data_IF_916212033999
#
_entry.id   IF_916212033999
#
_cell.length_a   1.000
_cell.length_b   1.000
_cell.length_c   1.000
_cell.angle_alpha   90.00
_cell.angle_beta   90.00
_cell.angle_gamma   90.00
#
_symmetry.space_group_name_H-M   'P 1'
#
loop_
_entity.id
_entity.type
_entity.pdbx_description
1 polymer ?
#
# COMPACT_ATOMS: atom_id res chain seq x y z
N UNK A 1 -5.80 31.21 -9.40
CA UNK A 1 -4.90 29.51 -9.43
C UNK A 1 -5.27 29.08 -8.69
N UNK A 2 -5.64 27.91 -8.48
CA UNK A 2 -5.59 26.62 -7.15
C UNK A 2 -4.39 26.19 -7.09
N UNK A 3 -3.79 26.81 -5.69
CA UNK A 3 -2.28 26.30 -5.18
C UNK A 3 -2.37 24.55 -5.11
N UNK A 4 -1.65 24.14 -6.09
CA UNK A 4 -1.69 22.23 -5.70
C UNK A 4 -1.22 22.41 -4.69
N UNK A 5 -1.71 22.37 -3.32
CA UNK A 5 -0.90 21.67 -2.10
C UNK A 5 -0.11 20.60 -2.39
N UNK A 6 0.91 20.85 -2.21
CA UNK A 6 1.91 19.46 -2.40
C UNK A 6 1.63 18.50 -0.98
N UNK A 7 1.12 17.69 -1.22
CA UNK A 7 0.95 16.89 0.10
C UNK A 7 2.45 16.18 1.00
N UNK A 8 3.05 17.01 1.27
CA UNK A 8 4.06 17.15 2.56
C UNK A 8 4.51 16.65 4.20
N UNK A 9 2.54 16.30 4.03
CA UNK A 9 2.63 16.03 5.57
C UNK A 9 1.94 14.64 6.01
N UNK A 10 2.54 13.74 5.48
CA UNK A 10 2.37 12.47 5.76
C UNK A 10 3.26 11.45 5.59
N UNK A 11 4.67 11.88 6.49
CA UNK A 11 5.65 10.31 6.74
C UNK A 11 5.94 10.11 8.07
N UNK A 12 4.80 9.42 8.61
CA UNK A 12 4.97 7.87 8.16
C UNK A 12 3.79 7.48 9.09
N UNK A 13 2.71 6.87 8.25
CA UNK A 13 1.83 6.15 8.64
C UNK A 13 1.42 4.58 8.90
N UNK A 14 2.94 4.32 8.23
CA UNK A 14 3.18 2.83 8.16
C UNK A 14 4.40 2.61 9.66
N UNK A 15 3.10 2.09 10.69
CA UNK A 15 3.99 1.12 11.81
C UNK A 15 4.45 0.43 11.24
N UNK A 16 6.50 0.61 11.26
CA UNK A 16 7.53 0.13 11.03
C UNK A 16 7.72 -0.87 12.18
N UNK A 17 7.33 -1.21 13.46
CA UNK A 17 7.58 -1.56 14.68
C UNK A 17 8.12 -3.61 13.96
N UNK A 18 7.89 -4.14 13.19
CA UNK A 18 8.14 -5.34 13.24
C UNK A 18 9.07 -5.32 12.02
N UNK A 19 10.12 -4.25 11.85
CA UNK A 19 11.21 -3.78 11.21
C UNK A 19 12.53 -4.16 11.94
N UNK A 20 12.47 -4.42 13.28
CA UNK A 20 13.52 -4.05 14.14
C UNK A 20 14.89 -5.25 14.22
N UNK A 21 14.76 -6.50 13.09
CA UNK A 21 15.62 -7.23 12.68
C UNK A 21 16.41 -7.12 11.78
N UNK A 22 15.72 -6.23 10.63
CA UNK A 22 15.99 -6.15 9.04
C UNK A 22 17.17 -4.84 8.72
N UNK A 23 18.14 -5.74 8.09
CA UNK A 23 19.35 -4.49 8.05
C UNK A 23 19.20 -3.21 6.63
N UNK A 24 17.76 -3.19 6.53
CA UNK A 24 17.16 -2.12 5.12
C UNK A 24 17.00 -0.88 6.06
N UNK A 25 17.46 0.36 5.60
CA UNK A 25 16.83 1.48 6.44
C UNK A 25 15.39 1.78 6.03
N UNK A 26 14.75 2.22 7.20
CA UNK A 26 13.38 2.14 7.55
C UNK A 26 12.75 3.16 6.52
N UNK A 27 13.37 4.03 6.14
CA UNK A 27 12.79 5.07 4.70
C UNK A 27 12.54 4.31 3.25
N UNK A 28 13.56 3.52 3.21
CA UNK A 28 13.51 2.40 2.41
C UNK A 28 12.29 1.35 2.38
N UNK A 29 12.10 0.81 3.21
CA UNK A 29 10.97 -0.10 3.82
C UNK A 29 9.77 0.51 3.47
N UNK A 30 9.31 2.35 3.99
CA UNK A 30 8.42 2.78 3.94
C UNK A 30 7.58 3.08 2.42
N UNK A 31 9.06 3.90 1.52
CA UNK A 31 9.07 3.58 0.11
C UNK A 31 8.50 2.54 -0.59
N UNK A 32 9.09 1.12 -0.68
CA UNK A 32 8.78 -0.28 -0.24
C UNK A 32 7.35 -0.45 -0.54
N UNK A 33 6.87 -0.02 1.10
CA UNK A 33 5.45 -0.59 0.73
C UNK A 33 4.35 0.60 0.52
N UNK A 34 4.54 1.79 -0.07
CA UNK A 34 3.97 2.57 -0.19
C UNK A 34 4.10 2.47 -1.59
N UNK A 35 5.18 2.30 -2.68
CA UNK A 35 4.89 1.87 -4.00
C UNK A 35 4.34 1.05 -4.05
N UNK A 36 4.43 -0.06 -3.74
CA UNK A 36 3.18 -1.26 -3.91
C UNK A 36 1.74 -0.72 -3.38
N UNK A 37 1.56 -0.23 -2.64
CA UNK A 37 0.08 0.04 -1.93
C UNK A 37 -0.50 1.33 -3.21
N UNK A 38 0.22 2.15 -3.38
CA UNK A 38 -0.14 2.80 -5.13
C UNK A 38 -0.39 2.34 -6.20
N UNK A 39 -0.22 1.07 -6.29
CA UNK A 39 0.29 0.21 -7.66
C UNK A 39 1.02 -0.37 -7.63
N UNK A 40 2.06 0.16 -7.83
CA UNK A 40 3.28 -0.45 -8.34
C UNK A 40 3.32 -1.87 -8.52
N UNK A 41 4.03 -2.51 -9.16
CA UNK A 41 4.13 -4.23 -9.28
C UNK A 41 5.08 -4.41 -8.18
N UNK A 42 5.36 -5.71 -7.40
CA UNK A 42 6.58 -6.25 -6.85
C UNK A 42 7.88 -5.53 -7.74
N UNK A 43 7.45 -6.06 -8.66
CA UNK A 43 9.55 -6.58 -9.63
C UNK A 43 9.72 -4.53 -9.52
N UNK A 44 9.04 -3.70 -10.19
CA UNK A 44 8.94 -2.19 -10.36
C UNK A 44 9.36 -1.51 -8.87
N UNK A 45 8.78 -1.87 -7.68
CA UNK A 45 9.06 -1.18 -6.59
C UNK A 45 10.74 -2.05 -6.22
N UNK A 46 10.95 -3.53 -6.66
CA UNK A 46 12.58 -3.77 -6.20
C UNK A 46 13.72 -3.43 -7.49
N UNK A 47 12.82 -2.58 -8.41
CA UNK A 47 13.81 -1.77 -9.31
C UNK A 47 13.38 -0.68 -8.78
N UNK A 48 12.88 0.12 -8.48
CA UNK A 48 12.65 1.33 -7.67
C UNK A 48 13.61 1.35 -6.43
N UNK A 49 13.79 0.46 -5.86
CA UNK A 49 14.41 0.61 -4.39
C UNK A 49 15.92 -0.21 -5.02
N UNK A 50 16.18 -0.22 -5.85
CA UNK A 50 17.46 -0.72 -6.55
C UNK A 50 17.87 0.41 -7.20
N UNK A 51 17.54 1.54 -7.83
CA UNK A 51 18.04 2.41 -8.12
C UNK A 51 17.95 3.61 -7.17
N UNK A 52 17.56 3.65 -5.66
CA UNK A 52 18.14 4.13 -4.70
C UNK A 52 19.01 3.35 -3.88
N UNK A 53 19.66 2.29 -4.28
CA UNK A 53 20.89 1.54 -3.76
C UNK A 53 20.66 0.93 -2.32
N UNK A 54 18.90 0.47 -2.96
CA UNK A 54 18.37 -0.55 -2.24
C UNK A 54 18.22 -2.07 -2.43
N UNK A 55 19.32 -2.83 -2.46
CA UNK A 55 18.79 -4.10 -2.73
C UNK A 55 18.06 -5.01 -1.74
N UNK A 56 16.89 -5.39 -2.65
CA UNK A 56 16.40 -5.92 -1.65
C UNK A 56 15.39 -7.55 -3.02
N UNK A 57 14.92 -7.93 -2.50
CA UNK A 57 14.09 -9.36 -3.13
C UNK A 57 12.68 -8.84 -3.58
N UNK A 58 12.15 -9.39 -4.18
CA UNK A 58 10.08 -9.17 -4.29
C UNK A 58 9.91 -9.84 -3.27
N UNK A 59 10.12 -10.83 -2.31
CA UNK A 59 9.64 -11.16 -1.49
C UNK A 59 9.63 -10.40 0.07
N UNK A 60 10.81 -10.12 0.41
CA UNK A 60 11.26 -8.91 1.64
C UNK A 60 9.83 -7.90 1.17
N UNK A 61 9.90 -7.11 0.32
CA UNK A 61 9.31 -6.20 -0.07
C UNK A 61 7.73 -6.84 0.25
N UNK A 62 7.25 -7.63 -0.69
CA UNK A 62 5.87 -8.80 -0.24
C UNK A 62 5.60 -8.70 1.52
N UNK A 63 6.90 -9.43 2.01
CA UNK A 63 6.72 -9.88 3.53
C UNK A 63 6.57 -8.10 4.10
N UNK A 64 7.00 -7.38 4.02
CA UNK A 64 7.27 -6.08 4.48
C UNK A 64 5.53 -5.43 4.42
N UNK A 65 4.86 -5.47 3.29
CA UNK A 65 3.48 -5.07 2.85
C UNK A 65 2.88 -5.67 3.75
N UNK A 66 2.66 -7.31 3.89
CA UNK A 66 2.10 -8.05 4.51
C UNK A 66 2.18 -7.79 5.96
N UNK A 67 3.65 -7.34 7.31
CA UNK A 67 3.16 -6.62 8.19
C UNK A 67 3.39 -6.20 8.39
N UNK A 68 3.02 -4.83 7.65
CA UNK A 68 2.95 -3.66 7.81
C UNK A 68 1.17 -3.34 8.27
N UNK A 69 0.26 -4.40 7.77
CA UNK A 69 -0.79 -4.76 8.13
C UNK A 69 -1.99 -3.72 7.96
N UNK A 70 -1.80 -2.82 6.99
CA UNK A 70 -1.93 -1.49 6.63
C UNK A 70 -3.87 -2.25 6.51
N UNK A 71 -4.78 -2.24 7.70
CA UNK A 71 -6.08 -2.30 7.77
C UNK A 71 -6.54 -1.28 7.42
N UNK A 72 -7.85 -0.39 6.81
CA UNK A 72 -8.79 0.27 7.14
C UNK A 72 -9.27 0.38 8.64
N UNK A 73 -9.17 2.09 9.05
CA UNK A 73 -9.33 1.72 10.84
C UNK A 73 -10.79 1.70 10.69
N UNK A 74 -11.00 0.36 11.75
CA UNK A 74 -12.59 -0.03 12.33
C UNK A 74 -13.68 0.73 12.79
N UNK A 75 -13.12 2.66 12.82
CA UNK A 75 -13.91 3.47 13.20
C UNK A 75 -14.87 3.90 12.76
N UNK A 76 -15.98 3.75 13.10
CA UNK A 76 -17.70 4.26 13.09
C UNK A 76 -18.47 3.22 12.12
N UNK A 77 -19.88 2.51 12.29
CA UNK A 77 -20.58 1.95 11.65
C UNK A 77 -21.09 3.08 10.49
N UNK A 78 -20.53 2.61 9.32
CA UNK A 78 -21.25 3.06 8.36
C UNK A 78 -22.74 3.29 7.46
N UNK A 79 -22.98 4.23 7.51
CA UNK A 79 -24.76 3.94 7.05
C UNK A 79 -24.68 4.15 5.43
N UNK A 80 -23.47 3.81 4.78
CA UNK A 80 -23.45 3.68 3.25
C UNK A 80 -21.71 3.02 2.70
N UNK A 81 -22.54 1.99 1.82
CA UNK A 81 -21.61 1.56 1.43
C UNK A 81 -21.82 0.88 0.19
N UNK A 82 -20.52 1.22 -0.37
CA UNK A 82 -20.48 0.91 -2.10
C UNK A 82 -19.91 0.29 -2.25
N UNK A 83 -20.53 -1.06 -3.04
CA UNK A 83 -20.25 -2.18 -3.62
C UNK A 83 -19.59 -1.85 -4.88
N UNK A 84 -18.49 -2.59 -5.49
CA UNK A 84 -18.12 -2.76 -6.60
C UNK A 84 -18.04 -4.22 -7.02
N UNK A 85 -18.56 -4.07 -8.91
CA UNK A 85 -17.81 -5.95 -9.04
C UNK A 85 -17.05 -5.44 -10.33
N UNK A 86 -16.36 -6.55 -10.25
CA UNK A 86 -15.21 -6.25 -11.43
C UNK A 86 -14.50 -7.40 -12.10
N UNK A 87 -14.39 -7.65 -13.23
CA UNK A 87 -13.58 -9.04 -13.55
C UNK A 87 -11.97 -8.68 -13.44
N UNK A 88 -11.65 -9.70 -12.84
CA UNK A 88 -10.06 -9.69 -12.60
C UNK A 88 -9.04 -10.93 -13.19
N UNK A 89 -8.51 -10.66 -13.70
CA UNK A 89 -7.06 -12.11 -14.61
C UNK A 89 -6.54 -12.44 -13.48
N UNK A 90 -6.15 -13.71 -12.94
CA UNK A 90 -5.50 -14.30 -11.73
C UNK A 90 -4.53 -15.76 -12.68
N UNK A 91 -3.49 -15.92 -12.95
CA UNK A 91 -3.27 -16.98 -13.75
C UNK A 91 -3.89 -17.44 -14.91
N UNK A 92 -3.74 -16.70 -15.46
CA UNK A 92 -4.78 -16.69 -16.96
C UNK A 92 -6.17 -16.88 -16.67
N UNK A 93 -6.57 -17.42 -15.72
CA UNK A 93 -8.05 -17.46 -15.04
C UNK A 93 -9.13 -15.93 -14.81
N UNK A 94 -10.12 -16.11 -15.01
CA UNK A 94 -10.93 -15.06 -14.82
C UNK A 94 -11.69 -15.11 -13.86
N UNK A 95 -11.84 -13.96 -12.96
CA UNK A 95 -12.86 -13.93 -11.60
C UNK A 95 -13.61 -12.99 -11.35
N UNK A 96 -14.86 -13.13 -10.78
CA UNK A 96 -15.48 -12.12 -10.37
C UNK A 96 -14.72 -11.67 -9.29
N UNK A 97 -14.65 -10.12 -8.98
CA UNK A 97 -13.99 -9.51 -7.99
C UNK A 97 -15.39 -8.42 -7.05
N UNK A 98 -16.04 -8.92 -6.01
CA UNK A 98 -16.56 -8.41 -5.01
C UNK A 98 -16.03 -7.48 -4.33
N UNK A 99 -15.27 -5.87 -4.46
CA UNK A 99 -15.61 -5.30 -3.60
C UNK A 99 -16.34 -4.39 -2.50
N UNK A 100 -16.30 -4.53 -1.20
CA UNK A 100 -17.36 -3.18 -0.64
C UNK A 100 -16.51 -2.55 0.00
N UNK A 101 -16.58 -0.87 -0.16
CA UNK A 101 -15.89 0.01 0.13
C UNK A 101 -16.81 0.94 1.29
N UNK A 102 -16.28 1.46 2.49
CA UNK A 102 -16.53 1.90 3.45
C UNK A 102 -17.09 3.62 3.02
N UNK A 103 -17.96 4.28 2.87
CA UNK A 103 -17.69 5.77 2.48
C UNK A 103 -17.75 6.16 4.18
N UNK A 104 -16.90 7.04 3.80
CA UNK A 104 -16.28 7.98 5.14
C UNK A 104 -17.64 9.26 5.12
N UNK A 105 -18.89 9.46 5.52
CA UNK A 105 -19.67 10.97 5.22
C UNK A 105 -18.54 12.03 5.12
N UNK A 106 -19.03 12.74 4.40
CA UNK A 106 -18.21 14.33 4.56
C UNK A 106 -18.54 15.12 5.33
N UNK A 107 -17.67 15.97 5.81
CA UNK A 107 -17.84 16.38 7.09
C UNK A 107 -18.22 17.66 6.62
#
# INVERSE_FOLDING_TARGET
>A
MAEISRLSGHRVWIDLDFVERERTPEVAMAWGIQSHVVGLSLSNTVELLDSLGVQRSRKAVHDWVQKADLQPDSGKSPNQIALDETVIRINDQQFWLYAVLRMAEPF
#
